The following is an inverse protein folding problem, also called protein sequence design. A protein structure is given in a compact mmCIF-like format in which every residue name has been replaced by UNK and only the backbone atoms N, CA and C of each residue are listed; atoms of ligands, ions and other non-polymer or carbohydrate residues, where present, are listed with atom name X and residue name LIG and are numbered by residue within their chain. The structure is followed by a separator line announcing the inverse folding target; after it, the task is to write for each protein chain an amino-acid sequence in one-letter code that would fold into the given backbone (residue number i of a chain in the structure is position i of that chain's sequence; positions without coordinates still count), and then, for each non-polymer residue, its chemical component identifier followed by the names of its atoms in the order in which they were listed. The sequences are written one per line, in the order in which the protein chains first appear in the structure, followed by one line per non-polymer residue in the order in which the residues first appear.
data_IF_012380205484
#
_entry.id   IF_012380205484
#
_cell.length_a   1.000
_cell.length_b   1.000
_cell.length_c   1.000
_cell.angle_alpha   90.00
_cell.angle_beta   90.00
_cell.angle_gamma   90.00
#
_symmetry.space_group_name_H-M   'P 1'
#
loop_
_entity.id
_entity.type
_entity.pdbx_description
1 polymer ?
#
# COMPACT_ATOMS: atom_id res chain seq x y z
N UNK A 1 9.89 -10.38 25.26
CA UNK A 1 10.20 -9.93 24.04
C UNK A 1 9.43 -9.99 23.24
N UNK A 2 8.82 -8.25 22.91
CA UNK A 2 7.75 -8.24 21.79
C UNK A 2 8.12 -7.94 20.52
N UNK A 3 8.27 -9.06 19.81
CA UNK A 3 8.73 -10.03 18.59
C UNK A 3 7.29 -9.69 17.28
N UNK A 4 6.82 -8.22 17.74
CA UNK A 4 6.23 -7.07 16.74
C UNK A 4 6.84 -7.07 15.50
N UNK A 5 6.72 -7.99 14.29
CA UNK A 5 7.12 -7.76 13.14
C UNK A 5 7.31 -5.98 13.04
N UNK A 6 8.57 -5.60 12.85
CA UNK A 6 9.48 -3.96 12.46
C UNK A 6 8.53 -3.74 11.09
N UNK A 7 8.03 -2.64 10.79
CA UNK A 7 7.27 -2.29 9.67
C UNK A 7 7.97 -0.28 9.33
N UNK A 8 8.25 -0.67 8.50
CA UNK A 8 8.85 0.82 7.79
C UNK A 8 7.34 1.89 8.29
N UNK A 9 7.96 2.68 8.95
CA UNK A 9 6.89 4.14 10.08
C UNK A 9 6.39 4.73 8.55
N UNK A 10 5.73 4.97 8.34
CA UNK A 10 4.49 5.75 7.68
C UNK A 10 4.45 4.97 6.12
N UNK A 11 5.01 3.74 6.30
CA UNK A 11 4.72 2.93 4.84
C UNK A 11 4.05 1.94 4.46
N UNK A 12 2.84 2.51 3.27
CA UNK A 12 1.90 0.97 3.36
C UNK A 12 2.00 -0.04 1.84
N UNK A 13 1.94 -1.03 1.72
CA UNK A 13 2.04 -2.04 0.72
C UNK A 13 0.45 -1.94 -0.09
N UNK A 14 0.17 -1.90 -1.50
CA UNK A 14 -1.05 -1.91 -1.79
C UNK A 14 -0.55 -3.04 -3.17
N UNK A 15 -1.45 -3.83 -3.66
CA UNK A 15 -1.50 -4.91 -4.53
C UNK A 15 -2.52 -4.26 -5.20
N UNK A 16 -2.70 -3.55 -6.60
CA UNK A 16 -3.78 -3.33 -7.60
C UNK A 16 -4.12 -4.39 -8.15
N UNK A 17 -5.56 -3.99 -7.70
CA UNK A 17 -6.76 -5.12 -8.21
C UNK A 17 -6.17 -5.28 -10.16
N UNK A 18 -6.65 -6.19 -10.92
CA UNK A 18 -6.37 -6.95 -11.99
C UNK A 18 -7.73 -6.12 -12.57
N UNK A 19 -7.02 -5.05 -13.64
CA UNK A 19 -7.88 -4.37 -14.82
C UNK A 19 -7.93 -2.74 -14.28
N UNK A 20 -7.74 -2.79 -13.42
CA UNK A 20 -7.45 -1.28 -12.56
C UNK A 20 -6.48 -0.55 -13.71
N UNK A 21 -6.61 0.58 -13.67
CA UNK A 21 -5.74 1.70 -13.62
C UNK A 21 -4.55 2.30 -12.81
N UNK A 22 -3.48 2.48 -13.67
CA UNK A 22 -2.74 2.92 -12.21
C UNK A 22 -2.89 4.22 -12.36
N UNK A 23 -3.28 5.04 -12.69
CA UNK A 23 -4.37 6.54 -12.31
C UNK A 23 -5.68 6.53 -11.27
N UNK A 24 -6.27 5.42 -11.99
CA UNK A 24 -7.44 5.33 -11.19
C UNK A 24 -7.11 5.29 -9.43
N UNK A 25 -5.99 4.01 -9.37
CA UNK A 25 -5.01 3.62 -8.00
C UNK A 25 -4.63 4.78 -7.61
N UNK A 26 -3.88 5.71 -8.50
CA UNK A 26 -3.16 7.09 -8.00
C UNK A 26 -4.47 8.18 -7.01
N UNK A 27 -5.08 8.00 -8.22
CA UNK A 27 -6.18 9.10 -7.49
C UNK A 27 -6.92 8.26 -5.92
N UNK A 28 -7.31 7.04 -5.85
CA UNK A 28 -7.48 6.60 -4.48
C UNK A 28 -6.47 6.52 -3.33
N UNK A 29 -4.73 6.78 -4.00
CA UNK A 29 -4.10 6.74 -2.77
C UNK A 29 -4.15 8.17 -2.30
N UNK A 30 -4.19 9.09 -3.62
CA UNK A 30 -4.22 10.77 -2.96
C UNK A 30 -4.96 10.82 -2.06
N UNK A 31 -6.72 10.60 -2.70
CA UNK A 31 -8.01 10.84 -1.84
C UNK A 31 -7.99 10.01 -0.44
N UNK A 32 -7.19 9.26 -0.43
CA UNK A 32 -6.90 8.22 1.03
C UNK A 32 -5.57 9.16 1.99
N UNK A 33 -5.40 10.16 1.47
CA UNK A 33 -4.20 11.00 2.56
C UNK A 33 -2.93 10.24 2.42
N UNK A 34 -2.75 9.50 1.17
CA UNK A 34 -1.20 8.87 0.87
C UNK A 34 -0.32 9.43 -0.42
N UNK A 35 0.73 9.33 -0.21
CA UNK A 35 1.82 9.40 -1.58
C UNK A 35 2.14 8.18 -2.45
N UNK A 36 2.27 8.35 -3.82
CA UNK A 36 3.13 7.16 -4.66
C UNK A 36 4.83 7.05 -4.18
N UNK A 37 5.45 6.52 -3.26
CA UNK A 37 6.67 5.65 -3.68
C UNK A 37 7.01 5.18 -4.22
N UNK A 38 6.45 4.19 -4.43
CA UNK A 38 7.03 3.33 -5.59
C UNK A 38 5.96 2.32 -6.76
N UNK A 39 5.93 2.23 -7.44
CA UNK A 39 5.71 1.24 -8.14
C UNK A 39 6.28 0.22 -9.03
N UNK A 40 6.00 -1.42 -8.40
CA UNK A 40 6.48 -2.18 -9.03
C UNK A 40 5.19 -3.16 -9.72
N UNK A 41 5.52 -3.44 -11.40
CA UNK A 41 4.71 -4.58 -11.97
C UNK A 41 5.41 -5.48 -12.38
N UNK A 42 4.95 -6.65 -12.75
CA UNK A 42 5.63 -8.10 -13.18
C UNK A 42 5.27 -8.64 -14.50
N UNK A 43 3.74 -7.56 -15.20
CA UNK A 43 2.86 -8.32 -16.31
C UNK A 43 1.89 -8.89 -15.29
N UNK A 44 1.55 -9.43 -14.81
CA UNK A 44 0.75 -10.12 -13.86
C UNK A 44 0.10 -9.53 -12.37
N UNK A 45 0.78 -8.79 -11.22
CA UNK A 45 0.49 -8.22 -10.23
C UNK A 45 1.23 -6.42 -10.49
N UNK A 46 0.58 -5.61 -9.88
CA UNK A 46 0.95 -4.47 -9.52
C UNK A 46 1.13 -4.43 -8.60
N UNK A 47 2.24 -3.70 -7.52
CA UNK A 47 2.24 -3.34 -6.43
C UNK A 47 2.82 -1.75 -6.19
N UNK A 48 2.22 -1.40 -4.82
CA UNK A 48 2.44 -0.18 -4.98
C UNK A 48 2.57 0.38 -3.68
N UNK A 49 4.30 0.92 -3.29
CA UNK A 49 4.76 1.37 -2.17
C UNK A 49 4.18 2.59 -1.81
N UNK A 50 3.31 3.08 -0.64
CA UNK A 50 2.72 4.48 -0.25
C UNK A 50 3.23 4.72 0.95
N UNK A 51 3.49 5.93 1.02
CA UNK A 51 3.85 6.96 2.22
C UNK A 51 2.67 7.71 2.45
N UNK A 52 1.92 7.36 4.13
CA UNK A 52 1.35 8.53 4.61
C UNK A 52 1.16 8.21 6.28
N UNK A 53 1.02 9.58 6.51
CA UNK A 53 1.40 10.19 7.73
C UNK A 53 0.23 9.63 8.73
N UNK A 54 -0.47 9.05 8.15
CA UNK A 54 -1.86 8.11 9.14
C UNK A 54 -2.57 6.96 8.66
N UNK A 55 -1.60 6.38 8.75
CA UNK A 55 -1.42 4.79 7.87
C UNK A 55 -2.64 4.12 8.41
N UNK A 56 -3.20 3.82 9.26
CA UNK A 56 -4.65 3.12 9.72
C UNK A 56 -5.64 3.31 9.00
N UNK A 57 -5.76 5.07 8.75
CA UNK A 57 -6.50 5.69 8.09
C UNK A 57 -6.64 5.58 6.99
N UNK A 58 -5.73 5.73 5.91
CA UNK A 58 -5.42 5.50 4.87
C UNK A 58 -5.42 3.67 4.33
N UNK A 59 -5.17 2.85 5.15
CA UNK A 59 -5.31 1.35 4.36
C UNK A 59 -6.72 1.20 5.17
N UNK A 60 -8.01 2.02 5.78
CA UNK A 60 -8.71 1.56 5.79
C UNK A 60 -9.59 2.20 4.18
N UNK A 61 -9.19 3.65 4.44
CA UNK A 61 -9.77 4.13 2.90
C UNK A 61 -9.11 3.22 2.07
N UNK A 62 -8.11 2.92 1.57
CA UNK A 62 -7.55 1.82 0.38
C UNK A 62 -8.53 0.68 0.55
N UNK A 63 -8.65 0.04 1.80
CA UNK A 63 -9.13 -1.38 1.35
C UNK A 63 -10.90 -1.68 1.30
N UNK A 64 -11.76 0.15 1.32
CA UNK A 64 -12.68 0.42 0.74
C UNK A 64 -12.69 0.96 -1.04
N UNK A 65 -11.68 1.05 -1.15
CA UNK A 65 -11.59 1.38 -2.54
C UNK A 65 -11.46 0.73 -2.83
N UNK A 66 -12.08 0.16 -4.41
CA UNK A 66 -12.27 -1.23 -5.16
C UNK A 66 -10.99 -1.27 -6.13
N UNK A 67 -9.47 -0.29 -5.90
CA UNK A 67 -8.56 -0.24 -6.79
C UNK A 67 -7.45 -1.40 -6.44
N UNK A 68 -8.02 -2.12 -5.04
CA UNK A 68 -7.04 -2.65 -4.71
C UNK A 68 -7.49 -4.34 -3.67
N UNK A 69 -6.69 -4.79 -4.54
CA UNK A 69 -6.56 -6.60 -4.09
C UNK A 69 -6.30 -6.88 -2.49
N UNK A 70 -4.80 -6.03 -1.93
CA UNK A 70 -4.96 -6.08 -0.50
C UNK A 70 -3.99 -5.04 -0.29
N UNK A 71 -4.08 -4.25 0.64
CA UNK A 71 -3.41 -3.71 1.71
C UNK A 71 -2.93 -3.80 2.73
N UNK A 72 -1.59 -3.49 3.17
CA UNK A 72 -0.83 -4.34 4.29
C UNK A 72 0.24 -2.91 4.30
N UNK A 73 0.53 -2.70 5.89
CA UNK A 73 1.37 -2.27 6.05
C UNK A 73 2.88 -2.80 5.92
N UNK A 74 3.82 -2.06 5.15
CA UNK A 74 5.37 -2.40 4.45
C UNK A 74 5.92 -3.13 6.23
N UNK A 75 6.10 -4.18 5.93
CA UNK A 75 7.15 -4.68 7.33
C UNK A 75 8.17 -5.20 6.95
N UNK A 76 9.03 -4.61 7.76
CA UNK A 76 10.14 -4.80 7.02
C UNK A 76 10.64 -6.28 7.48
N UNK A 77 11.29 -7.23 6.17
CA UNK A 77 11.98 -8.63 6.53
C UNK A 77 12.73 -8.35 7.73
N UNK A 78 12.45 -8.85 8.90
CA UNK A 78 13.68 -8.94 10.18
C UNK A 78 14.49 -10.46 9.21
N UNK A 79 15.08 -10.19 8.23
CA UNK A 79 16.56 -11.41 8.31
C UNK A 79 17.32 -11.77 9.11
N UNK A 80 16.95 -12.17 10.80
CA UNK A 80 17.32 -11.99 11.74
C UNK A 80 17.36 -14.21 11.71
#
# INVERSE_FOLDING_TARGET
MNDSPAHEPNQILAMLRQGVSEDDAKKAIVDAGGSVLNISSNGRLTAILIDSKTVKNTIEQLKNSNCFQAVQLNYLSNHG
#
